data_IF_541585342508
#
_entry.id   IF_541585342508
#
_cell.length_a   1.000
_cell.length_b   1.000
_cell.length_c   1.000
_cell.angle_alpha   90.00
_cell.angle_beta   90.00
_cell.angle_gamma   90.00
#
_symmetry.space_group_name_H-M   'P 1'
#
loop_
_entity.id
_entity.type
_entity.pdbx_description
1 polymer ?
#
# COMPACT_ATOMS: atom_id res chain seq x y z
N UNK A 1 -25.87 -63.42 23.48
CA UNK A 1 -24.45 -62.69 21.88
C UNK A 1 -24.80 -61.48 21.82
N UNK A 2 -25.71 -60.23 22.57
CA UNK A 2 -26.46 -59.02 22.06
C UNK A 2 -25.65 -58.01 22.95
N UNK A 3 -24.95 -58.34 23.97
CA UNK A 3 -24.19 -57.55 25.12
C UNK A 3 -22.94 -56.75 24.60
N UNK A 4 -22.35 -57.75 23.74
CA UNK A 4 -20.83 -56.99 23.07
C UNK A 4 -21.01 -56.25 22.09
N UNK A 5 -21.67 -56.15 21.30
CA UNK A 5 -21.86 -55.11 20.01
C UNK A 5 -22.16 -53.57 20.61
N UNK A 6 -22.32 -53.62 21.97
CA UNK A 6 -22.92 -52.10 22.60
C UNK A 6 -21.68 -51.80 23.34
N UNK A 7 -20.34 -52.23 23.51
CA UNK A 7 -18.75 -51.48 24.07
C UNK A 7 -18.07 -51.38 22.81
N UNK A 8 -18.51 -51.19 21.58
CA UNK A 8 -17.70 -51.35 19.97
C UNK A 8 -18.14 -50.07 19.01
N UNK A 9 -19.15 -48.85 19.92
CA UNK A 9 -19.87 -48.03 19.02
C UNK A 9 -20.22 -46.72 19.51
N UNK A 10 -19.28 -45.94 20.30
CA UNK A 10 -19.55 -44.52 20.66
C UNK A 10 -18.82 -44.26 19.06
N UNK A 11 -19.25 -43.99 18.09
CA UNK A 11 -18.79 -43.05 17.13
C UNK A 11 -19.19 -41.79 17.72
N UNK A 12 -18.32 -40.91 18.24
CA UNK A 12 -18.45 -39.69 18.51
C UNK A 12 -18.30 -38.52 17.65
N UNK A 13 -19.41 -37.96 17.18
CA UNK A 13 -19.38 -37.36 16.03
C UNK A 13 -19.08 -35.69 16.63
N UNK A 14 -18.87 -35.80 18.16
CA UNK A 14 -18.16 -34.63 18.57
C UNK A 14 -17.05 -34.10 18.78
N UNK A 15 -16.31 -35.13 18.12
CA UNK A 15 -14.94 -35.33 17.56
C UNK A 15 -14.43 -34.96 16.32
N UNK A 16 -15.56 -35.27 15.43
CA UNK A 16 -15.39 -34.39 13.85
C UNK A 16 -15.89 -33.06 13.55
N UNK A 17 -16.53 -32.48 14.13
CA UNK A 17 -16.81 -31.17 14.21
C UNK A 17 -15.62 -30.49 14.49
N UNK A 18 -14.82 -31.18 15.03
CA UNK A 18 -13.79 -30.14 15.85
C UNK A 18 -12.88 -30.09 14.53
N UNK A 19 -12.35 -31.19 13.55
CA UNK A 19 -11.65 -31.70 12.68
C UNK A 19 -11.93 -30.94 11.51
N UNK A 20 -13.04 -31.38 11.27
CA UNK A 20 -13.44 -30.23 10.18
C UNK A 20 -13.19 -28.90 10.36
N UNK A 21 -13.57 -28.03 11.64
CA UNK A 21 -13.29 -26.95 12.10
C UNK A 21 -11.51 -26.72 11.95
N UNK A 22 -10.50 -27.22 12.49
CA UNK A 22 -9.54 -27.42 12.27
C UNK A 22 -9.12 -27.13 10.83
N UNK A 23 -9.76 -27.73 9.67
CA UNK A 23 -9.31 -28.10 8.29
C UNK A 23 -10.12 -26.70 7.41
N UNK A 24 -10.99 -25.93 7.76
CA UNK A 24 -11.50 -24.86 7.70
C UNK A 24 -10.26 -23.63 8.20
N UNK A 25 -10.05 -23.41 9.30
CA UNK A 25 -9.78 -22.44 9.71
C UNK A 25 -8.42 -22.05 8.75
N UNK A 26 -7.39 -23.06 8.72
CA UNK A 26 -5.68 -22.96 8.09
C UNK A 26 -6.47 -21.85 6.93
N UNK A 27 -7.38 -22.44 6.01
CA UNK A 27 -7.57 -21.51 4.58
C UNK A 27 -8.34 -20.52 5.35
N UNK A 28 -9.34 -20.13 6.00
CA UNK A 28 -9.92 -18.64 6.31
C UNK A 28 -8.60 -18.16 6.88
N UNK A 29 -8.04 -18.24 7.70
CA UNK A 29 -6.82 -17.42 7.95
C UNK A 29 -6.13 -16.73 7.03
N UNK A 30 -5.64 -17.94 6.38
CA UNK A 30 -4.94 -17.60 5.03
C UNK A 30 -5.87 -16.50 4.08
N UNK A 31 -6.86 -16.39 3.71
CA UNK A 31 -8.23 -15.23 3.26
C UNK A 31 -7.89 -14.32 3.56
N UNK A 32 -8.08 -14.23 4.84
CA UNK A 32 -8.36 -12.41 6.15
C UNK A 32 -6.89 -12.03 6.07
N UNK A 33 -5.43 -12.95 6.22
CA UNK A 33 -4.38 -12.24 5.82
C UNK A 33 -4.10 -11.74 4.40
N UNK A 34 -4.57 -12.67 3.42
CA UNK A 34 -4.37 -11.72 2.11
C UNK A 34 -5.27 -10.57 2.22
N UNK A 35 -6.40 -10.67 2.56
CA UNK A 35 -7.51 -9.39 2.45
C UNK A 35 -6.66 -8.17 3.44
N UNK A 36 -5.85 -8.29 4.29
CA UNK A 36 -5.53 -7.40 5.17
C UNK A 36 -4.07 -6.99 4.54
N UNK A 37 -2.95 -8.05 4.30
CA UNK A 37 -1.83 -7.44 3.15
C UNK A 37 -2.91 -6.67 1.74
N UNK A 38 -3.70 -6.90 0.98
CA UNK A 38 -3.87 -6.11 0.13
C UNK A 38 -4.63 -4.78 0.45
N UNK A 39 -5.51 -4.90 1.17
CA UNK A 39 -5.70 -3.48 1.64
C UNK A 39 -4.61 -2.32 2.66
N UNK A 40 -3.64 -3.07 2.67
CA UNK A 40 -2.42 -2.49 3.54
C UNK A 40 -1.81 -1.97 1.94
N UNK A 41 -1.74 -2.70 0.92
CA UNK A 41 -1.05 -2.01 -0.39
C UNK A 41 -1.85 -1.33 -0.93
N UNK A 42 -2.62 -1.21 -0.41
CA UNK A 42 -4.05 0.14 -1.48
C UNK A 42 -3.49 0.95 -0.92
N UNK A 43 -3.57 1.19 0.48
CA UNK A 43 -3.45 1.78 1.22
C UNK A 43 -2.01 2.72 1.11
N UNK A 44 -1.00 1.94 0.95
CA UNK A 44 0.86 3.18 0.58
C UNK A 44 0.43 3.10 -0.88
N UNK A 45 -0.71 2.90 -1.68
CA UNK A 45 -0.70 3.54 -2.89
C UNK A 45 -1.24 4.88 -2.95
N UNK A 46 -2.50 4.88 -2.57
CA UNK A 46 -3.02 6.18 -1.75
C UNK A 46 -2.57 7.08 -1.46
N UNK A 47 -1.62 6.70 -0.34
CA UNK A 47 -0.65 7.51 0.52
C UNK A 47 0.58 8.23 -0.37
N UNK A 48 0.78 7.58 -1.24
CA UNK A 48 1.99 7.96 -2.21
C UNK A 48 1.36 9.25 -3.19
N UNK A 49 0.27 8.82 -3.76
CA UNK A 49 -0.25 9.14 -4.69
C UNK A 49 -0.95 10.66 -3.93
N UNK A 50 -1.40 10.93 -2.77
CA UNK A 50 -2.00 12.09 -1.87
C UNK A 50 -0.70 12.86 -1.46
N UNK A 51 0.92 12.17 -1.15
CA UNK A 51 2.02 12.93 -1.21
C UNK A 51 2.95 13.32 -2.22
N UNK A 52 2.40 13.35 -4.15
CA UNK A 52 2.82 13.60 -4.98
C UNK A 52 1.92 14.56 -5.09
N UNK A 53 0.51 14.72 -4.64
CA UNK A 53 -0.58 15.65 -5.18
C UNK A 53 -0.20 16.96 -4.34
N UNK A 54 0.31 17.04 -3.05
CA UNK A 54 0.31 17.65 -1.70
C UNK A 54 2.36 18.25 -2.30
N UNK A 55 3.03 16.97 -2.63
CA UNK A 55 4.30 17.78 -3.57
C UNK A 55 3.56 18.71 -4.72
N UNK A 56 3.23 18.47 -5.63
CA UNK A 56 2.79 19.62 -6.58
C UNK A 56 1.50 20.80 -6.17
N UNK A 57 1.27 20.55 -5.12
CA UNK A 57 0.24 21.90 -4.63
C UNK A 57 1.64 22.69 -3.79
N UNK A 58 2.68 22.27 -2.94
CA UNK A 58 3.16 22.88 -2.80
C UNK A 58 4.33 23.46 -3.55
N UNK A 59 4.90 22.78 -4.63
CA UNK A 59 5.58 23.27 -6.14
C UNK A 59 4.35 24.62 -6.36
N UNK A 60 3.34 24.90 -6.95
CA UNK A 60 2.61 25.69 -7.31
C UNK A 60 2.38 26.70 -6.18
N UNK A 61 2.07 26.83 -5.55
CA UNK A 61 2.50 28.10 -4.12
C UNK A 61 3.60 28.50 -3.97
N UNK A 62 5.00 28.16 -4.35
CA UNK A 62 6.08 28.50 -4.36
C UNK A 62 6.65 29.46 -5.32
N UNK A 63 7.29 30.07 -4.86
CA UNK A 63 7.80 31.11 -6.14
C UNK A 63 9.49 30.90 -5.90
N UNK A 64 9.72 30.08 -5.02
CA UNK A 64 11.55 29.79 -5.26
C UNK A 64 11.34 28.54 -4.72
N UNK A 65 12.53 27.78 -4.90
CA UNK A 65 12.92 26.33 -4.47
C UNK A 65 11.62 25.08 -4.56
N UNK A 66 11.34 25.38 -5.89
CA UNK A 66 9.55 24.69 -5.86
C UNK A 66 10.23 23.54 -5.50
N UNK A 67 11.21 22.79 -6.11
CA UNK A 67 11.25 21.39 -6.29
C UNK A 67 11.78 21.08 -4.72
N UNK A 68 12.50 21.57 -3.68
CA UNK A 68 13.07 21.65 -2.71
C UNK A 68 11.60 21.07 -1.98
N UNK A 69 10.60 22.25 -1.91
CA UNK A 69 9.37 22.56 -1.49
C UNK A 69 7.98 21.64 -1.53
N UNK A 70 8.28 21.37 -3.06
CA UNK A 70 7.67 20.20 -3.62
C UNK A 70 8.23 18.11 -2.75
N UNK A 71 9.30 18.48 -2.86
CA UNK A 71 9.62 17.01 -1.72
C UNK A 71 9.20 16.91 -0.78
N UNK A 72 9.97 17.79 0.21
CA UNK A 72 9.40 17.86 1.63
C UNK A 72 7.87 18.03 1.95
N UNK A 73 7.21 18.45 0.83
CA UNK A 73 5.61 18.48 1.37
C UNK A 73 4.85 17.01 1.00
N UNK A 74 5.77 16.18 -0.23
CA UNK A 74 5.40 15.01 -0.43
C UNK A 74 6.01 14.26 0.74
N UNK A 75 7.31 14.00 1.12
CA UNK A 75 7.77 13.85 2.13
C UNK A 75 7.24 13.31 3.50
N UNK A 76 6.76 14.61 4.04
CA UNK A 76 6.06 15.10 5.32
C UNK A 76 4.93 13.84 5.17
N UNK A 77 4.45 13.97 3.87
CA UNK A 77 2.66 13.56 3.71
C UNK A 77 2.81 11.65 3.61
N UNK A 78 4.14 11.41 3.11
CA UNK A 78 4.30 9.89 3.17
C UNK A 78 5.17 9.30 4.42
N UNK A 79 5.97 9.39 5.08
CA UNK A 79 6.64 9.70 6.34
C UNK A 79 5.78 8.95 7.82
N UNK A 80 4.39 9.96 7.47
CA UNK A 80 2.91 9.78 8.59
C UNK A 80 2.92 8.24 8.80
N UNK A 81 3.36 7.56 7.22
CA UNK A 81 2.52 6.04 8.03
C UNK A 81 4.02 5.26 7.82
N UNK A 82 3.78 4.16 8.94
CA UNK A 82 4.73 3.47 8.88
C UNK A 82 4.57 2.24 7.63
N UNK A 83 6.05 1.66 7.63
CA UNK A 83 5.85 0.92 6.06
C UNK A 83 6.38 1.08 5.00
N UNK A 84 6.32 2.45 5.02
CA UNK A 84 5.86 3.23 3.77
C UNK A 84 7.28 4.21 3.95
N UNK A 85 7.99 4.35 2.80
CA UNK A 85 9.55 5.37 3.14
C UNK A 85 9.88 5.73 1.22
N UNK A 86 9.73 7.20 1.28
CA UNK A 86 10.18 7.82 -0.18
C UNK A 86 11.43 7.56 -0.56
N UNK A 87 11.96 7.47 -1.38
CA UNK A 87 13.60 7.11 -1.75
C UNK A 87 13.82 8.09 -2.72
N UNK A 88 14.78 8.83 -1.89
CA UNK A 88 14.97 10.30 -1.90
C UNK A 88 16.62 10.13 -3.04
N UNK A 89 16.02 9.53 -3.98
CA UNK A 89 16.90 9.86 -5.12
C UNK A 89 16.78 10.63 -6.65
N UNK A 90 17.47 10.92 -7.35
CA UNK A 90 17.32 11.91 -8.65
C UNK A 90 16.78 10.77 -9.67
N UNK A 91 16.89 9.16 -9.45
CA UNK A 91 16.09 8.52 -10.56
C UNK A 91 14.37 8.09 -9.64
N UNK A 92 14.40 8.66 -8.72
CA UNK A 92 12.80 8.23 -7.84
C UNK A 92 12.21 9.40 -7.21
N UNK A 93 12.46 10.75 -7.45
CA UNK A 93 11.53 11.64 -7.24
C UNK A 93 12.32 12.46 -8.69
N UNK A 94 11.20 13.25 -9.15
CA UNK A 94 11.26 13.99 -10.04
C UNK A 94 10.66 14.90 -9.76
N UNK A 95 10.91 16.44 -10.11
CA UNK A 95 10.01 17.66 -10.46
C UNK A 95 10.10 18.32 -11.83
N UNK A 96 9.22 18.57 -13.03
CA UNK A 96 9.36 19.10 -13.49
C UNK A 96 8.13 20.07 -13.96
N UNK A 97 8.57 21.05 -14.77
CA UNK A 97 7.47 21.74 -15.36
C UNK A 97 7.10 21.35 -16.65
N UNK A 98 5.65 21.26 -17.08
CA UNK A 98 5.11 21.39 -18.36
C UNK A 98 4.56 22.67 -18.79
N UNK A 99 5.31 23.28 -19.79
CA UNK A 99 4.64 24.28 -20.47
C UNK A 99 3.69 24.21 -21.59
N UNK A 100 2.60 24.52 -22.32
CA UNK A 100 1.76 24.13 -23.31
C UNK A 100 2.20 25.73 -23.70
N UNK A 101 2.94 26.32 -24.98
CA UNK A 101 3.17 27.54 -25.25
C UNK A 101 1.76 28.03 -25.80
N UNK A 102 1.04 26.92 -26.24
CA UNK A 102 -0.32 27.48 -27.36
C UNK A 102 -1.19 27.73 -26.43
N UNK A 103 -1.25 27.10 -25.28
CA UNK A 103 -2.38 27.43 -24.36
C UNK A 103 -1.73 28.74 -23.31
N UNK A 104 -0.83 28.79 -23.24
CA UNK A 104 -0.30 29.77 -22.05
C UNK A 104 -0.46 28.83 -20.72
N UNK A 105 -0.38 27.70 -20.54
CA UNK A 105 -0.60 26.93 -19.28
C UNK A 105 0.91 26.45 -19.21
N UNK A 106 1.05 26.63 -17.95
CA UNK A 106 2.19 25.79 -16.80
C UNK A 106 1.76 25.14 -16.41
N UNK A 107 2.37 23.48 -15.89
CA UNK A 107 1.93 22.29 -15.26
C UNK A 107 2.94 22.39 -14.06
N UNK A 108 3.20 21.78 -12.75
CA UNK A 108 3.77 21.24 -12.15
C UNK A 108 3.97 19.71 -12.20
N UNK A 109 4.71 19.02 -12.49
CA UNK A 109 4.26 17.49 -12.17
C UNK A 109 5.54 17.14 -11.41
N UNK A 110 4.86 16.15 -10.12
CA UNK A 110 6.10 15.60 -9.51
C UNK A 110 5.39 14.18 -9.52
N UNK A 111 6.47 13.74 -9.31
CA UNK A 111 6.50 12.06 -9.35
C UNK A 111 7.79 11.52 -8.65
N UNK A 112 7.11 10.36 -7.62
CA UNK A 112 7.84 10.07 -6.00
C UNK A 112 7.76 8.53 -6.09
N UNK A 113 8.62 8.12 -5.94
CA UNK A 113 8.49 6.43 -5.61
C UNK A 113 9.11 6.00 -4.05
N UNK A 114 8.32 5.51 -3.98
CA UNK A 114 8.22 4.47 -2.31
C UNK A 114 8.72 3.24 -2.31
N UNK A 115 9.45 2.85 -1.22
CA UNK A 115 9.34 1.83 -0.84
C UNK A 115 8.42 1.36 -0.05
N UNK A 116 7.27 0.18 -0.09
CA UNK A 116 6.84 -0.29 0.88
C UNK A 116 6.78 -1.71 1.05
N UNK A 117 6.90 -1.78 2.75
CA UNK A 117 7.40 -3.16 3.91
C UNK A 117 5.94 -3.57 3.51
N UNK A 118 5.56 -5.08 3.12
CA UNK A 118 4.97 -6.33 3.25
C UNK A 118 4.43 -5.99 4.68
N UNK A 119 3.08 -6.10 5.09
CA UNK A 119 2.55 -6.11 6.77
C UNK A 119 3.09 -7.58 7.14
N UNK A 120 2.68 -8.53 6.20
CA UNK A 120 2.76 -9.95 6.80
C UNK A 120 3.43 -10.92 6.21
N UNK A 121 3.58 -10.49 5.01
CA UNK A 121 4.50 -10.89 4.17
C UNK A 121 4.44 -12.29 3.51
N UNK A 122 3.17 -12.83 4.01
CA UNK A 122 3.24 -13.74 3.22
C UNK A 122 2.59 -14.39 2.03
N UNK A 123 2.81 -13.20 1.08
CA UNK A 123 3.02 -13.30 -0.33
C UNK A 123 3.63 -12.81 -0.91
N UNK A 124 4.37 -11.41 -0.59
CA UNK A 124 5.65 -10.89 -0.60
C UNK A 124 6.27 -10.55 0.46
N UNK A 125 7.92 -11.16 0.86
CA UNK A 125 8.25 -11.15 1.61
C UNK A 125 9.57 -9.52 1.70
N UNK A 126 9.77 -9.29 0.56
CA UNK A 126 10.55 -8.14 0.47
C UNK A 126 10.46 -6.70 0.34
N UNK A 127 10.30 -5.55 0.79
CA UNK A 127 9.97 -4.27 0.15
C UNK A 127 10.27 -4.06 -1.21
N UNK A 128 9.16 -3.29 -1.77
CA UNK A 128 8.66 -3.28 -2.98
C UNK A 128 8.45 -1.87 -3.31
N UNK A 129 9.17 -1.47 -4.45
CA UNK A 129 8.96 0.02 -4.67
C UNK A 129 7.38 0.12 -5.55
N UNK A 130 6.83 1.33 -5.42
CA UNK A 130 5.67 2.07 -6.49
C UNK A 130 5.67 3.68 -6.58
N UNK A 131 5.52 3.55 -7.53
CA UNK A 131 5.63 5.48 -8.33
C UNK A 131 4.10 5.78 -7.98
N UNK A 132 4.17 6.84 -7.72
CA UNK A 132 2.92 7.86 -7.74
C UNK A 132 3.28 9.36 -8.93
N UNK A 133 2.56 9.84 -9.34
CA UNK A 133 2.49 11.09 -10.25
C UNK A 133 1.28 11.85 -9.75
N UNK A 134 1.53 12.53 -9.81
CA UNK A 134 0.66 14.20 -9.88
C UNK A 134 1.03 15.22 -10.60
N UNK A 135 -0.18 15.98 -11.08
CA UNK A 135 0.23 17.29 -12.21
C UNK A 135 -0.88 18.59 -11.67
N UNK A 136 -0.54 19.50 -11.26
CA UNK A 136 -0.96 20.55 -11.15
C UNK A 136 -0.80 21.99 -11.66
N UNK A 137 -2.01 22.60 -12.38
CA UNK A 137 -1.66 23.71 -13.11
C UNK A 137 -1.12 25.08 -11.77
N UNK A 138 0.11 25.41 -12.66
CA UNK A 138 0.78 26.84 -12.08
C UNK A 138 -0.07 28.03 -12.54
N UNK A 139 -0.75 28.75 -11.75
CA UNK A 139 -1.23 30.17 -12.35
C UNK A 139 -0.02 31.09 -12.06
#
# INVERSE_FOLDING_TARGET
MKILKSLLGMKSESGQSLVEFALVIPVLLLFIMGILEFGWLLNAKITLTGGAREGARAAVVSTVNRETRAFNAAKESVEGVSGITLINDSNHYSYYEVEDTVNNVRNAVVEITGNVKPLIGIFVSDPFQIEAKAVMRIE
#
